data_IF_966240962457
#
_entry.id   IF_966240962457
#
_cell.length_a   1.000
_cell.length_b   1.000
_cell.length_c   1.000
_cell.angle_alpha   90.00
_cell.angle_beta   90.00
_cell.angle_gamma   90.00
#
_symmetry.space_group_name_H-M   'P 1'
#
loop_
_entity.id
_entity.type
_entity.pdbx_description
1 polymer ?
#
# COMPACT_ATOMS: atom_id res chain seq x y z
N UNK A 1 23.46 -2.92 -29.07
CA UNK A 1 22.47 -4.36 -29.43
C UNK A 1 23.32 -5.44 -29.00
N UNK A 2 23.80 -5.37 -27.56
CA UNK A 2 24.85 -6.35 -27.01
C UNK A 2 24.31 -7.91 -26.59
N UNK A 3 22.53 -7.81 -26.13
CA UNK A 3 22.13 -8.65 -25.76
C UNK A 3 20.77 -9.31 -26.84
N UNK A 4 20.94 -8.81 -28.29
CA UNK A 4 19.72 -8.79 -29.23
C UNK A 4 19.61 -10.30 -29.70
N UNK A 5 20.38 -11.56 -29.19
CA UNK A 5 20.64 -12.45 -29.48
C UNK A 5 19.58 -13.49 -28.13
N UNK A 6 19.67 -12.68 -26.98
CA UNK A 6 18.68 -13.28 -25.89
C UNK A 6 17.49 -13.13 -25.86
N UNK A 7 17.13 -11.72 -26.75
CA UNK A 7 15.67 -11.39 -26.92
C UNK A 7 14.52 -11.75 -27.83
N UNK A 8 13.41 -12.55 -27.63
CA UNK A 8 12.89 -12.62 -28.98
C UNK A 8 12.57 -11.29 -29.70
N UNK A 9 11.84 -9.95 -29.35
CA UNK A 9 11.82 -9.20 -30.24
C UNK A 9 13.07 -7.88 -29.51
N UNK A 10 13.14 -6.83 -30.12
CA UNK A 10 13.43 -5.69 -29.97
C UNK A 10 13.11 -4.40 -30.90
N UNK A 11 12.77 -3.54 -30.42
CA UNK A 11 12.57 -2.17 -31.26
C UNK A 11 12.72 -0.67 -30.72
N UNK A 12 13.18 0.09 -31.55
CA UNK A 12 13.78 1.62 -30.96
C UNK A 12 13.22 2.15 -32.00
N UNK A 13 12.04 3.10 -31.56
CA UNK A 13 11.11 3.94 -32.24
C UNK A 13 10.19 5.07 -31.44
N UNK A 14 9.65 6.13 -31.93
CA UNK A 14 8.79 6.77 -31.19
C UNK A 14 7.75 6.24 -30.66
N UNK A 15 7.37 6.38 -29.60
CA UNK A 15 6.31 6.47 -28.03
C UNK A 15 5.38 7.73 -27.83
N UNK A 16 3.91 6.94 -27.33
CA UNK A 16 3.44 8.13 -27.16
C UNK A 16 3.54 7.96 -24.97
N UNK A 17 4.29 7.99 -24.60
CA UNK A 17 5.27 7.21 -23.50
C UNK A 17 5.11 5.64 -23.00
N UNK A 18 5.71 5.50 -21.98
CA UNK A 18 5.43 4.59 -21.29
C UNK A 18 4.63 3.36 -21.51
N UNK A 19 2.93 4.11 -21.40
CA UNK A 19 1.97 2.82 -21.73
C UNK A 19 1.95 2.58 -23.30
N UNK A 20 1.77 3.62 -24.15
CA UNK A 20 1.90 2.84 -25.32
C UNK A 20 3.56 2.05 -25.65
N UNK A 21 4.56 2.13 -24.92
CA UNK A 21 5.77 0.93 -25.25
C UNK A 21 5.44 -0.45 -24.51
N UNK A 22 4.96 0.02 -23.53
CA UNK A 22 4.58 -1.20 -23.00
C UNK A 22 3.52 -2.30 -23.33
N UNK A 23 2.49 -1.51 -23.94
CA UNK A 23 1.30 -2.27 -24.80
C UNK A 23 1.80 -2.42 -26.50
N UNK A 24 2.60 -2.03 -26.43
CA UNK A 24 3.56 -2.26 -27.67
C UNK A 24 4.12 -3.85 -27.54
N UNK A 25 4.79 -4.01 -26.06
CA UNK A 25 5.46 -4.94 -25.82
C UNK A 25 4.35 -6.16 -25.50
N UNK A 26 2.82 -5.73 -24.48
CA UNK A 26 1.84 -6.93 -24.45
C UNK A 26 1.38 -7.10 -25.77
N UNK A 27 1.03 -6.47 -27.11
CA UNK A 27 1.11 -7.00 -28.32
C UNK A 27 1.41 -8.28 -29.10
N UNK A 28 3.22 -8.15 -28.88
CA UNK A 28 4.17 -8.64 -29.42
C UNK A 28 3.96 -10.01 -28.58
N UNK A 29 3.84 -9.98 -26.94
CA UNK A 29 4.22 -11.38 -26.39
C UNK A 29 3.54 -12.18 -26.76
N UNK A 30 3.87 -13.61 -26.41
CA UNK A 30 2.94 -14.78 -27.07
C UNK A 30 2.58 -15.67 -25.96
N UNK A 31 3.28 -15.60 -24.55
CA UNK A 31 2.55 -15.99 -23.48
C UNK A 31 1.42 -15.86 -22.91
N UNK A 32 1.26 -16.65 -22.02
CA UNK A 32 0.10 -16.72 -21.73
C UNK A 32 -0.11 -15.83 -19.97
N UNK A 33 0.84 -15.84 -19.63
CA UNK A 33 1.47 -14.93 -18.18
C UNK A 33 2.28 -13.44 -18.99
N UNK A 34 1.79 -12.58 -18.38
CA UNK A 34 2.39 -11.28 -19.12
C UNK A 34 3.06 -10.19 -17.93
N UNK A 35 4.17 -9.46 -17.80
CA UNK A 35 4.64 -8.60 -16.77
C UNK A 35 5.15 -7.70 -17.67
N UNK A 36 5.36 -6.27 -17.09
CA UNK A 36 6.11 -5.64 -17.85
C UNK A 36 7.34 -5.10 -16.34
N UNK A 37 8.65 -4.66 -16.72
CA UNK A 37 9.90 -4.25 -15.72
C UNK A 37 10.30 -3.36 -16.34
N UNK A 38 10.61 -2.44 -15.79
CA UNK A 38 11.26 -0.85 -15.80
C UNK A 38 12.35 -0.61 -15.94
N UNK A 39 13.21 -0.51 -16.63
CA UNK A 39 14.40 -0.51 -17.71
C UNK A 39 15.90 -0.43 -16.20
N UNK A 40 15.28 -0.34 -15.17
CA UNK A 40 16.08 0.46 -13.77
C UNK A 40 15.78 -0.74 -12.86
N UNK A 41 14.48 -1.54 -13.21
CA UNK A 41 14.25 -2.30 -12.44
C UNK A 41 14.80 -3.86 -12.45
N UNK A 42 14.80 -4.46 -11.62
CA UNK A 42 15.58 -6.53 -11.57
C UNK A 42 14.85 -7.37 -11.06
N UNK A 43 13.99 -8.46 -11.76
CA UNK A 43 13.96 -9.36 -11.20
C UNK A 43 14.66 -10.21 -9.83
N UNK A 44 13.97 -10.51 -8.58
CA UNK A 44 14.87 -11.76 -7.56
C UNK A 44 14.88 -13.07 -8.58
N UNK A 45 15.87 -14.03 -8.03
CA UNK A 45 16.01 -14.88 -8.83
C UNK A 45 14.96 -16.28 -8.35
N UNK A 46 14.19 -16.47 -9.64
CA UNK A 46 12.73 -17.75 -9.07
C UNK A 46 11.89 -17.00 -9.03
N UNK A 47 11.59 -15.38 -9.34
CA UNK A 47 10.28 -14.60 -9.47
C UNK A 47 9.21 -15.14 -10.61
N UNK A 48 9.95 -15.18 -11.61
CA UNK A 48 9.17 -15.69 -12.94
C UNK A 48 8.38 -17.02 -12.84
N UNK A 49 9.50 -17.94 -11.91
CA UNK A 49 8.80 -19.21 -11.76
C UNK A 49 7.87 -19.12 -10.77
N UNK A 50 8.29 -18.73 -9.20
CA UNK A 50 6.97 -18.43 -8.09
C UNK A 50 5.95 -18.08 -9.09
N UNK A 51 5.85 -17.13 -9.50
CA UNK A 51 4.75 -16.32 -10.12
C UNK A 51 3.77 -17.26 -11.13
N UNK A 52 4.19 -18.07 -12.00
CA UNK A 52 4.09 -18.90 -13.01
C UNK A 52 3.30 -19.68 -12.18
N UNK A 53 4.04 -20.67 -11.56
CA UNK A 53 3.62 -21.93 -10.58
C UNK A 53 2.38 -21.78 -9.62
N UNK A 54 1.95 -20.47 -9.12
CA UNK A 54 0.88 -20.17 -8.54
C UNK A 54 -0.32 -19.74 -9.18
N UNK A 55 -0.24 -18.89 -10.24
CA UNK A 55 -0.62 -18.69 -11.39
C UNK A 55 -1.48 -20.48 -12.02
N UNK A 56 -0.56 -21.30 -12.33
CA UNK A 56 -0.69 -22.62 -12.84
C UNK A 56 -1.90 -23.35 -12.18
N UNK A 57 -1.33 -22.71 -10.78
CA UNK A 57 -2.43 -23.53 -9.49
C UNK A 57 -3.53 -22.99 -9.00
N UNK A 58 -3.92 -21.71 -9.57
CA UNK A 58 -5.10 -21.07 -8.99
C UNK A 58 -5.46 -20.30 -10.06
N UNK A 59 -6.47 -21.02 -10.64
CA UNK A 59 -7.10 -20.65 -12.30
C UNK A 59 -7.81 -19.51 -11.81
N UNK A 60 -8.47 -19.03 -11.06
CA UNK A 60 -9.17 -18.35 -10.72
C UNK A 60 -8.79 -16.88 -10.32
N UNK A 61 -6.98 -16.95 -9.68
CA UNK A 61 -6.43 -15.77 -9.74
C UNK A 61 -6.37 -15.00 -11.09
N UNK A 62 -6.62 -13.96 -11.43
CA UNK A 62 -6.19 -13.46 -12.53
C UNK A 62 -4.72 -12.49 -12.40
N UNK A 63 -4.07 -12.07 -11.42
CA UNK A 63 -2.71 -11.48 -11.10
C UNK A 63 -2.80 -11.86 -9.74
N UNK A 64 -0.78 -11.69 -9.85
CA UNK A 64 -0.23 -12.04 -8.21
C UNK A 64 0.60 -10.95 -8.28
N UNK A 65 1.15 -10.67 -7.10
CA UNK A 65 2.35 -10.04 -7.11
C UNK A 65 2.76 -9.91 -5.44
N UNK A 66 4.44 -9.49 -5.72
CA UNK A 66 5.09 -9.96 -4.18
C UNK A 66 5.84 -9.21 -3.38
N UNK A 67 6.35 -9.59 -1.98
CA UNK A 67 7.56 -8.24 -2.27
C UNK A 67 8.43 -7.74 -2.52
N UNK A 68 8.44 -6.51 -2.43
CA UNK A 68 10.02 -5.70 -3.90
C UNK A 68 11.27 -5.32 -2.63
N UNK A 69 12.10 -5.56 -3.30
CA UNK A 69 13.31 -4.82 -2.22
C UNK A 69 13.16 -3.37 -3.15
N UNK A 70 13.89 -2.48 -2.06
CA UNK A 70 13.72 -1.19 -2.45
C UNK A 70 15.61 -1.05 -3.03
N UNK A 71 16.24 -0.50 -4.14
CA UNK A 71 17.76 -0.58 -3.88
C UNK A 71 18.21 0.88 -4.37
N UNK A 72 18.96 1.34 -4.28
CA UNK A 72 19.86 2.21 -4.67
C UNK A 72 20.80 2.20 -5.87
N UNK A 73 21.02 3.36 -6.78
CA UNK A 73 21.80 3.54 -7.74
C UNK A 73 22.84 2.01 -7.84
N UNK A 74 23.58 1.59 -6.47
CA UNK A 74 24.86 0.77 -6.63
C UNK A 74 23.62 -0.55 -6.54
N UNK A 75 22.69 -0.86 -6.40
CA UNK A 75 21.92 -1.92 -6.31
C UNK A 75 22.03 -2.31 -5.06
N UNK A 76 22.51 -2.03 -4.12
CA UNK A 76 22.48 -2.53 -2.73
C UNK A 76 20.58 -2.48 -2.09
N UNK A 77 20.36 -3.29 -1.40
CA UNK A 77 19.02 -3.53 -0.67
C UNK A 77 19.03 -2.28 0.59
N UNK A 78 18.44 -1.43 0.41
CA UNK A 78 17.81 -0.24 1.32
C UNK A 78 16.65 -0.57 2.24
N UNK A 79 15.87 -1.36 1.63
CA UNK A 79 14.64 -1.14 1.62
C UNK A 79 14.19 -2.17 1.32
N UNK A 80 12.45 -2.74 2.07
CA UNK A 80 11.25 -3.86 1.36
C UNK A 80 10.13 -3.21 1.75
N UNK A 81 9.07 -3.40 0.70
CA UNK A 81 8.19 -3.26 0.65
C UNK A 81 7.38 -5.02 0.39
N UNK A 82 6.43 -5.35 1.53
CA UNK A 82 5.77 -6.45 1.82
C UNK A 82 4.61 -6.17 0.92
N UNK A 83 4.31 -7.16 0.46
CA UNK A 83 2.73 -7.66 -0.61
C UNK A 83 2.01 -7.79 0.78
N UNK A 84 0.91 -7.65 0.55
CA UNK A 84 0.04 -7.69 1.65
C UNK A 84 -1.26 -7.75 0.58
N UNK A 85 -1.84 -8.87 1.35
CA UNK A 85 -3.60 -9.32 0.98
C UNK A 85 -4.11 -7.87 0.46
N UNK A 86 -4.85 -8.37 -0.72
CA UNK A 86 -5.36 -6.79 -1.08
C UNK A 86 -6.89 -6.97 -1.76
N UNK A 87 -7.95 -6.62 -1.70
CA UNK A 87 -9.17 -6.02 -2.53
C UNK A 87 -8.97 -4.77 -2.96
N UNK A 88 -10.13 -4.68 -3.26
CA UNK A 88 -10.90 -3.50 -4.57
C UNK A 88 -10.99 -2.13 -3.50
N UNK A 89 -11.34 -2.68 -2.21
CA UNK A 89 -12.05 -1.74 -1.50
C UNK A 89 -10.28 -1.23 -0.94
N UNK A 90 -9.26 -1.77 -0.29
CA UNK A 90 -7.79 -1.74 0.08
C UNK A 90 -7.27 -0.53 -1.33
N UNK A 91 -7.18 -1.59 -2.46
CA UNK A 91 -6.89 -0.96 -3.36
C UNK A 91 -7.54 1.02 -3.81
N UNK A 92 -8.43 1.05 -3.61
CA UNK A 92 -9.05 2.27 -3.50
C UNK A 92 -8.49 3.36 -2.51
N UNK A 93 -8.60 2.79 -1.45
CA UNK A 93 -7.49 3.56 -0.84
C UNK A 93 -6.27 3.82 -0.61
N UNK A 94 -5.27 2.53 -1.23
CA UNK A 94 -3.99 2.68 -0.80
C UNK A 94 -3.67 1.49 -2.34
N UNK A 95 -2.54 2.16 -3.19
CA UNK A 95 -2.19 1.85 -4.13
C UNK A 95 -0.62 1.07 -3.49
N UNK A 96 -1.10 -0.45 -3.06
CA UNK A 96 -0.23 -1.58 -2.15
C UNK A 96 0.49 -2.16 -3.09
N UNK A 97 0.03 -2.29 -4.49
CA UNK A 97 0.93 -3.83 -5.59
C UNK A 97 2.47 -2.39 -5.93
N UNK A 98 3.49 -3.23 -5.70
CA UNK A 98 4.42 -2.55 -6.87
C UNK A 98 4.43 -2.98 -8.13
N UNK A 99 4.33 -2.41 -8.71
CA UNK A 99 4.24 -2.31 -10.60
C UNK A 99 5.43 -3.68 -10.69
N UNK A 100 6.47 -3.51 -10.51
CA UNK A 100 7.44 -4.84 -11.09
C UNK A 100 7.32 -6.22 -10.48
N UNK A 101 6.56 -6.35 -9.69
CA UNK A 101 6.16 -8.18 -8.93
C UNK A 101 5.15 -7.85 -9.38
N UNK A 102 4.37 -7.50 -10.42
CA UNK A 102 2.96 -8.20 -11.04
C UNK A 102 3.47 -8.99 -12.19
N UNK A 103 2.22 -9.75 -12.14
CA UNK A 103 2.57 -10.90 -13.22
C UNK A 103 1.12 -11.23 -13.77
N UNK A 104 0.49 -11.31 -14.45
CA UNK A 104 -1.02 -10.90 -15.19
C UNK A 104 -1.38 -12.05 -16.05
N UNK A 105 -2.20 -12.83 -16.03
CA UNK A 105 -2.66 -13.84 -17.33
C UNK A 105 -2.83 -12.89 -18.21
N UNK A 106 -2.49 -13.00 -19.45
CA UNK A 106 -2.69 -12.24 -20.79
C UNK A 106 -4.78 -11.99 -20.83
N UNK A 107 -4.99 -13.25 -20.70
CA UNK A 107 -6.57 -13.36 -20.80
C UNK A 107 -7.21 -12.31 -20.21
N UNK A 108 -6.81 -11.76 -19.07
CA UNK A 108 -7.63 -10.49 -18.31
C UNK A 108 -7.65 -9.58 -19.20
N UNK A 109 -6.22 -9.25 -19.79
CA UNK A 109 -6.73 -7.92 -20.96
C UNK A 109 -7.75 -8.01 -22.26
N UNK A 110 -8.17 -9.27 -22.15
CA UNK A 110 -9.31 -9.29 -23.42
C UNK A 110 -10.42 -8.53 -22.53
N UNK A 111 -10.70 -8.42 -21.68
CA UNK A 111 -11.90 -8.00 -20.53
C UNK A 111 -12.25 -6.72 -19.75
N UNK A 112 -10.19 -6.22 -19.61
CA UNK A 112 -10.48 -5.21 -18.90
C UNK A 112 -9.88 -3.71 -19.14
N UNK A 113 -8.98 -4.41 -21.24
CA UNK A 113 -8.81 -3.57 -21.36
C UNK A 113 -7.07 -3.47 -20.78
N UNK A 114 -5.67 -2.96 -21.96
CA UNK A 114 -4.61 -2.66 -21.98
C UNK A 114 -4.05 -1.52 -20.67
N UNK A 115 -3.28 -0.99 -20.91
CA UNK A 115 -2.80 0.44 -20.18
C UNK A 115 -3.48 1.55 -20.68
N UNK A 116 -3.74 2.10 -20.47
CA UNK A 116 -4.28 3.67 -20.48
C UNK A 116 -3.05 4.60 -21.21
N UNK A 117 -2.76 4.91 -22.52
CA UNK A 117 -1.88 5.44 -22.63
C UNK A 117 -1.87 7.35 -22.85
N UNK A 118 -3.09 7.89 -22.19
CA UNK A 118 -3.15 9.13 -21.68
C UNK A 118 -3.35 8.97 -20.39
N UNK A 119 -2.54 8.49 -19.57
CA UNK A 119 -2.33 8.20 -18.28
C UNK A 119 -0.39 8.58 -18.28
N UNK A 120 0.21 9.76 -18.06
CA UNK A 120 1.26 9.75 -17.91
C UNK A 120 2.10 9.21 -16.64
N UNK A 121 1.23 8.99 -15.49
CA UNK A 121 1.86 8.18 -14.02
C UNK A 121 0.52 7.36 -13.73
N UNK A 122 1.05 6.73 -12.69
CA UNK A 122 -0.12 5.51 -11.95
C UNK A 122 -0.87 4.65 -13.44
N UNK A 123 -0.49 4.60 -14.30
CA UNK A 123 -1.37 3.50 -15.27
C UNK A 123 -1.64 2.17 -14.98
N UNK A 124 -0.54 1.70 -14.37
CA UNK A 124 -0.48 0.31 -13.34
C UNK A 124 -1.62 0.43 -12.51
N UNK A 125 -1.76 1.25 -11.74
CA UNK A 125 -2.64 1.32 -10.64
C UNK A 125 -4.19 1.86 -11.35
N UNK A 126 -4.14 2.52 -12.16
CA UNK A 126 -5.75 2.21 -13.32
C UNK A 126 -5.80 0.21 -13.87
N UNK A 127 -5.02 0.23 -14.41
CA UNK A 127 -5.31 -1.68 -14.57
C UNK A 127 -5.50 -2.61 -13.44
N UNK A 128 -4.84 -2.03 -11.93
CA UNK A 128 -4.98 -2.93 -10.89
C UNK A 128 -6.42 -2.68 -10.46
N UNK A 129 -7.28 -1.72 -10.56
CA UNK A 129 -8.56 -1.32 -10.02
C UNK A 129 -9.48 -1.84 -10.92
N UNK A 130 -9.38 -2.11 -12.21
CA UNK A 130 -10.05 -2.30 -13.62
C UNK A 130 -10.05 -4.40 -13.15
N UNK A 131 -9.18 -5.06 -12.88
CA UNK A 131 -8.34 -6.14 -12.63
C UNK A 131 -9.64 -6.36 -11.60
N UNK A 132 -9.02 -6.02 -10.41
CA UNK A 132 -9.61 -6.18 -8.96
C UNK A 132 -10.72 -6.03 -8.41
N UNK A 133 -11.60 -4.93 -10.06
CA UNK A 133 -12.95 -4.71 -9.45
C UNK A 133 -13.75 -5.91 -10.15
N UNK A 134 -13.19 -6.59 -10.70
CA UNK A 134 -13.84 -8.19 -11.38
C UNK A 134 -13.71 -9.38 -11.04
N UNK A 135 -12.04 -9.16 -10.77
CA UNK A 135 -11.54 -11.04 -10.98
C UNK A 135 -10.61 -10.42 -9.64
N UNK A 136 -9.84 -11.99 -8.95
CA UNK A 136 -9.29 -12.10 -8.08
C UNK A 136 -7.87 -11.70 -8.41
N UNK A 137 -7.53 -11.26 -7.06
CA UNK A 137 -5.50 -11.25 -7.12
C UNK A 137 -5.14 -11.11 -5.79
N UNK A 138 -3.89 -12.34 -5.75
CA UNK A 138 -3.20 -12.61 -5.00
C UNK A 138 -1.64 -12.35 -4.87
N UNK A 139 -1.52 -11.78 -3.40
CA UNK A 139 -0.01 -11.46 -2.63
C UNK A 139 0.53 -12.69 -2.95
N UNK A 140 1.50 -12.92 -3.07
CA UNK A 140 2.60 -13.95 -3.01
C UNK A 140 3.66 -13.54 -1.57
N UNK A 141 3.83 -14.34 -0.62
CA UNK A 141 4.57 -14.32 0.38
C UNK A 141 6.31 -14.31 0.33
N UNK A 142 6.56 -14.38 -0.90
CA UNK A 142 7.91 -14.12 -1.32
C UNK A 142 8.44 -13.06 -2.34
N UNK A 143 9.43 -12.37 -2.92
CA UNK A 143 10.14 -11.48 -3.30
C UNK A 143 10.36 -11.58 -4.36
N UNK A 144 10.15 -10.89 -5.18
CA UNK A 144 9.60 -11.39 -6.76
C UNK A 144 10.62 -10.29 -7.80
N UNK A 145 10.71 -8.77 -7.00
CA UNK A 145 11.71 -7.91 -7.89
C UNK A 145 12.35 -7.14 -6.29
N UNK A 146 13.23 -6.11 -7.27
CA UNK A 146 13.76 -4.93 -6.66
C UNK A 146 13.60 -3.97 -7.63
N UNK A 147 13.06 -2.99 -7.04
CA UNK A 147 12.57 -1.54 -7.49
C UNK A 147 13.81 -0.38 -7.30
N UNK A 148 13.98 0.47 -8.06
CA UNK A 148 15.27 1.35 -8.07
C UNK A 148 14.68 2.61 -7.47
N UNK A 149 15.08 2.99 -6.50
CA UNK A 149 14.47 4.36 -5.87
C UNK A 149 15.89 5.42 -6.19
N UNK A 150 15.48 6.31 -6.94
CA UNK A 150 16.64 7.68 -7.11
C UNK A 150 15.02 8.57 -7.34
N UNK A 151 16.34 9.74 -7.45
CA UNK A 151 15.18 11.07 -7.55
C UNK A 151 14.85 11.77 -8.01
N UNK A 152 15.46 10.96 -9.52
CA UNK A 152 14.72 11.66 -11.09
C UNK A 152 13.11 10.87 -10.96
N UNK A 153 13.05 9.40 -10.55
CA UNK A 153 12.16 8.69 -11.00
C UNK A 153 11.01 9.42 -10.87
N UNK A 154 10.05 9.33 -12.24
CA UNK A 154 8.60 9.93 -12.16
C UNK A 154 8.11 10.72 -11.20
N UNK A 155 7.82 9.40 -10.06
CA UNK A 155 6.66 10.10 -9.42
C UNK A 155 7.17 10.75 -7.83
N UNK A 156 8.63 11.02 -8.24
CA UNK A 156 9.27 11.69 -6.91
C UNK A 156 9.38 12.96 -7.59
N UNK A 157 9.85 13.32 -9.22
CA UNK A 157 9.77 14.69 -9.61
C UNK A 157 8.84 15.29 -9.90
N UNK A 158 7.40 15.09 -10.02
CA UNK A 158 5.94 15.25 -10.59
C UNK A 158 4.98 15.26 -9.59
N UNK A 159 5.25 15.64 -8.34
CA UNK A 159 4.00 15.27 -7.31
C UNK A 159 2.44 15.86 -7.31
N UNK A 160 2.47 16.73 -8.39
CA UNK A 160 1.45 17.20 -8.74
C UNK A 160 0.93 16.27 -9.60
N UNK A 161 1.46 16.16 -10.74
CA UNK A 161 1.03 15.27 -11.87
C UNK A 161 0.49 13.95 -11.29
N UNK A 162 0.91 13.54 -10.47
CA UNK A 162 0.56 12.22 -10.01
C UNK A 162 -0.73 12.21 -8.91
N UNK A 163 -0.64 13.51 -8.47
CA UNK A 163 -1.55 13.58 -7.89
C UNK A 163 -3.16 13.93 -8.35
N UNK A 164 -3.06 14.36 -9.79
CA UNK A 164 -3.71 14.90 -11.15
C UNK A 164 -4.35 13.49 -11.73
N UNK A 165 -3.41 12.54 -11.89
CA UNK A 165 -3.39 11.22 -12.73
C UNK A 165 -4.57 10.33 -11.88
N UNK A 166 -4.24 10.50 -10.29
CA UNK A 166 -4.94 9.66 -9.43
C UNK A 166 -6.13 10.19 -9.26
N UNK A 167 -6.41 11.29 -9.05
CA UNK A 167 -7.25 12.19 -9.41
C UNK A 167 -8.93 11.57 -10.22
N UNK A 168 -7.74 11.49 -11.88
CA UNK A 168 -8.45 11.28 -12.75
C UNK A 168 -8.85 9.80 -13.01
N UNK A 169 -7.97 9.11 -12.43
CA UNK A 169 -8.38 7.34 -12.25
C UNK A 169 -9.73 7.14 -11.32
N UNK A 170 -9.27 7.46 -10.21
CA UNK A 170 -10.68 7.44 -9.38
C UNK A 170 -11.65 8.09 -9.61
N UNK A 171 -11.96 9.43 -10.16
CA UNK A 171 -13.46 10.01 -10.63
C UNK A 171 -13.55 8.84 -11.73
N UNK A 172 -13.02 8.61 -12.64
CA UNK A 172 -13.80 7.31 -14.22
C UNK A 172 -13.93 5.94 -13.10
N UNK A 173 -13.13 6.03 -12.12
CA UNK A 173 -13.70 4.27 -11.37
C UNK A 173 -15.17 4.94 -10.71
N UNK A 174 -15.21 6.09 -10.28
CA UNK A 174 -16.85 6.47 -9.42
C UNK A 174 -17.79 6.64 -10.42
N UNK A 175 -17.64 7.28 -11.55
CA UNK A 175 -18.26 7.45 -12.25
C UNK A 175 -19.00 6.08 -13.19
N UNK A 176 -18.55 4.83 -12.86
CA UNK A 176 -19.53 3.85 -13.33
C UNK A 176 -20.47 3.48 -12.68
N UNK A 177 -21.68 3.84 -13.40
CA UNK A 177 -23.09 3.54 -12.47
C UNK A 177 -23.47 2.16 -12.36
N UNK A 178 -22.77 1.26 -12.55
CA UNK A 178 -23.13 -0.10 -11.47
C UNK A 178 -22.06 -0.34 -10.57
N UNK A 179 -21.46 0.14 -9.90
CA UNK A 179 -20.55 0.49 -8.71
C UNK A 179 -21.41 -0.07 -7.57
N UNK A 180 -21.50 -1.09 -6.54
CA UNK A 180 -21.28 -1.66 -5.16
C UNK A 180 -21.86 -0.29 -4.63
N UNK A 181 -22.69 -0.40 -3.43
CA UNK A 181 -22.95 0.90 -2.46
C UNK A 181 -22.16 1.11 -1.76
N UNK A 182 -21.42 -0.09 -1.61
CA UNK A 182 -20.19 -0.35 -0.25
C UNK A 182 -18.67 0.36 -1.15
N UNK A 183 -18.57 0.18 -2.58
CA UNK A 183 -17.51 1.13 -2.67
C UNK A 183 -17.54 2.25 -3.27
N UNK A 184 -18.57 2.95 -3.74
CA UNK A 184 -18.87 4.39 -3.53
C UNK A 184 -19.37 4.71 -2.53
N UNK A 185 -19.47 4.49 -1.20
CA UNK A 185 -19.03 5.18 -0.02
C UNK A 185 -17.56 5.31 0.07
N UNK A 186 -16.72 4.60 -0.51
CA UNK A 186 -15.20 5.46 -0.33
C UNK A 186 -14.70 6.46 -1.33
N UNK A 187 -15.60 6.59 -2.20
CA UNK A 187 -15.35 7.68 -3.21
C UNK A 187 -14.32 8.93 -2.59
N UNK A 188 -15.38 9.44 -1.69
CA UNK A 188 -14.12 11.01 -0.91
C UNK A 188 -12.92 10.50 -0.18
N UNK A 189 -13.20 9.54 0.84
CA UNK A 189 -12.26 9.29 1.45
C UNK A 189 -10.40 8.39 0.32
N UNK A 190 -11.05 7.89 -0.41
CA UNK A 190 -10.20 7.50 -1.79
C UNK A 190 -9.79 8.91 -2.40
N UNK A 191 -10.18 9.82 -2.81
CA UNK A 191 -9.85 11.13 -3.00
C UNK A 191 -9.09 11.88 -2.48
N UNK A 192 -9.12 11.53 -0.91
CA UNK A 192 -8.54 12.54 -0.22
C UNK A 192 -7.14 11.31 0.06
N UNK A 193 -6.91 10.39 0.50
CA UNK A 193 -5.60 9.50 0.16
C UNK A 193 -4.80 9.75 -0.60
N UNK A 194 -5.75 10.24 -1.77
CA UNK A 194 -4.65 10.08 -3.20
C UNK A 194 -3.85 11.63 -3.20
N UNK A 195 -4.31 12.75 -2.61
CA UNK A 195 -3.49 13.77 -2.46
C UNK A 195 -3.07 13.37 -0.78
N UNK A 196 -3.16 12.66 0.34
CA UNK A 196 -2.14 12.47 1.07
C UNK A 196 -1.03 11.65 1.19
N UNK A 197 -1.37 10.29 0.39
CA UNK A 197 -0.07 10.06 0.06
C UNK A 197 1.23 10.32 -0.62
N UNK A 198 0.51 11.50 -1.66
CA UNK A 198 1.35 12.55 -2.39
C UNK A 198 2.24 13.26 -1.67
N UNK A 199 1.05 13.76 -0.51
CA UNK A 199 2.33 15.29 0.11
C UNK A 199 2.87 14.47 1.53
N UNK A 200 2.59 13.37 1.80
CA UNK A 200 3.14 12.67 2.74
C UNK A 200 4.88 12.02 2.07
N UNK A 201 4.53 11.75 0.91
CA UNK A 201 6.02 11.83 -0.02
C UNK A 201 6.79 12.95 -0.41
N UNK A 202 6.05 14.24 -0.74
CA UNK A 202 6.87 15.04 -0.59
C UNK A 202 7.19 15.70 0.70
N UNK A 203 6.96 15.60 1.62
CA UNK A 203 7.68 15.95 3.10
C UNK A 203 8.81 14.72 3.08
N UNK A 204 8.47 13.86 2.67
CA UNK A 204 9.87 12.15 3.08
C UNK A 204 10.87 12.51 2.21
N UNK A 205 10.69 13.41 1.01
CA UNK A 205 12.07 13.81 -0.01
C UNK A 205 12.42 15.05 0.06
N UNK A 206 12.02 15.97 1.21
CA UNK A 206 12.02 17.40 1.44
C UNK A 206 11.83 18.60 0.39
N UNK A 207 10.62 17.89 -0.07
CA UNK A 207 9.84 18.32 -1.24
C UNK A 207 8.79 19.43 -0.52
N UNK A 208 9.15 20.46 0.73
CA UNK A 208 8.27 20.89 1.74
C UNK A 208 7.33 21.99 0.97
N UNK A 209 7.82 22.48 -0.04
CA UNK A 209 6.56 23.98 -0.70
C UNK A 209 5.16 23.14 -1.49
N UNK A 210 6.14 22.06 -2.22
CA UNK A 210 5.03 21.02 -2.62
C UNK A 210 4.25 20.29 -2.09
N UNK A 211 4.30 19.88 -0.76
CA UNK A 211 3.58 19.41 0.16
C UNK A 211 2.61 20.25 0.13
N UNK A 212 3.31 21.39 1.33
CA UNK A 212 2.30 22.64 1.73
C UNK A 212 1.38 22.50 0.72
N UNK A 213 1.51 23.01 -0.45
CA UNK A 213 0.63 23.47 -1.65
C UNK A 213 -0.38 22.33 -2.06
N UNK A 214 -0.09 21.16 -2.48
CA UNK A 214 -0.84 20.11 -2.05
C UNK A 214 -1.85 20.38 -0.80
N UNK A 215 -1.17 20.08 0.05
CA UNK A 215 -2.18 20.55 1.27
C UNK A 215 -3.54 21.29 1.60
N UNK A 216 -2.69 22.60 0.63
CA UNK A 216 -3.79 23.95 0.89
C UNK A 216 -5.53 23.41 -0.41
N UNK A 217 -4.57 22.83 -1.60
CA UNK A 217 -5.78 21.95 -2.28
C UNK A 217 -6.66 21.59 -1.98
N UNK A 218 -6.04 20.28 -1.15
CA UNK A 218 -6.72 19.40 -0.59
C UNK A 218 -7.76 20.10 0.44
N UNK A 219 -7.63 21.16 0.86
CA UNK A 219 -8.29 21.72 1.90
C UNK A 219 -9.46 22.49 1.50
N UNK A 220 -9.33 22.36 0.48
CA UNK A 220 -10.13 23.74 -0.42
C UNK A 220 -11.22 23.02 -0.89
N UNK A 221 -10.36 21.57 -1.33
CA UNK A 221 -11.45 20.75 -1.96
C UNK A 221 -12.44 20.03 -1.14
N UNK A 222 -12.11 19.49 -0.20
CA UNK A 222 -12.02 18.06 0.23
C UNK A 222 -12.23 18.98 2.24
N UNK A 223 -13.09 20.07 2.57
CA UNK A 223 -13.10 20.62 3.43
C UNK A 223 -13.50 19.86 5.24
N UNK A 224 -14.07 18.82 4.69
CA UNK A 224 -14.85 18.44 5.40
C UNK A 224 -13.94 17.31 6.03
N UNK A 225 -12.72 16.99 5.47
CA UNK A 225 -11.75 15.91 5.98
C UNK A 225 -11.48 16.21 6.93
N UNK A 226 -10.99 17.14 7.41
CA UNK A 226 -10.47 17.77 8.67
C UNK A 226 -11.41 17.31 9.60
N UNK A 227 -12.62 17.27 9.54
CA UNK A 227 -12.96 16.33 10.68
C UNK A 227 -13.11 14.71 11.04
N UNK A 228 -12.53 14.24 9.92
CA UNK A 228 -12.51 12.69 9.85
C UNK A 228 -11.23 12.09 10.70
N UNK A 229 -10.86 12.38 12.33
CA UNK A 229 -9.76 11.94 12.89
C UNK A 229 -9.43 10.51 12.64
N UNK A 230 -10.11 10.10 13.02
CA UNK A 230 -10.09 8.40 12.56
C UNK A 230 -9.39 7.89 11.16
N UNK A 231 -10.00 8.16 10.46
CA UNK A 231 -9.10 8.06 8.69
C UNK A 231 -8.37 8.42 8.64
N UNK A 232 -7.29 9.53 8.96
CA UNK A 232 -6.59 9.80 9.19
C UNK A 232 -5.66 9.33 9.98
N UNK A 233 -5.70 8.95 11.48
CA UNK A 233 -5.45 8.35 11.98
C UNK A 233 -4.55 7.08 11.22
N UNK A 234 -5.49 6.50 11.01
CA UNK A 234 -5.24 4.58 10.40
C UNK A 234 -4.23 5.25 9.17
N UNK A 235 -4.74 5.97 7.99
CA UNK A 235 -3.39 6.18 7.22
C UNK A 235 -2.53 6.65 7.36
N UNK A 236 -1.78 7.25 8.31
CA UNK A 236 -0.91 8.05 9.02
C UNK A 236 -0.40 6.80 9.65
N UNK A 237 -0.80 5.88 10.52
CA UNK A 237 0.05 5.38 10.48
C UNK A 237 0.27 4.11 10.08
N UNK A 238 -0.75 3.72 9.07
CA UNK A 238 -0.52 2.31 8.09
C UNK A 238 0.62 3.14 7.43
N UNK A 239 0.75 4.08 6.56
CA UNK A 239 1.82 4.73 5.69
C UNK A 239 3.43 4.94 6.80
N UNK A 240 3.13 5.11 7.66
CA UNK A 240 4.52 5.07 8.67
C UNK A 240 5.08 3.84 9.37
N UNK A 241 4.27 2.39 9.09
CA UNK A 241 4.97 1.17 9.86
C UNK A 241 5.12 0.54 8.19
N UNK A 242 4.14 0.58 7.47
CA UNK A 242 4.06 -0.49 6.27
C UNK A 242 4.63 0.47 5.10
N UNK A 243 4.71 1.25 5.01
CA UNK A 243 5.29 2.15 3.71
C UNK A 243 4.34 1.85 2.54
N UNK A 244 2.64 1.70 3.04
CA UNK A 244 1.64 1.52 1.67
C UNK A 244 1.72 2.77 1.27
N UNK A 245 1.87 2.15 -0.32
CA UNK A 245 2.05 3.15 -1.28
C UNK A 245 2.56 4.53 -1.73
N UNK A 246 3.58 4.15 -0.57
CA UNK A 246 4.86 5.18 -0.29
C UNK A 246 5.87 4.37 -0.56
N UNK A 247 6.73 4.42 -1.69
CA UNK A 247 8.00 3.13 -1.59
C UNK A 247 8.85 4.26 -1.18
N UNK A 248 9.19 5.80 -1.41
CA UNK A 248 10.05 6.72 -1.14
C UNK A 248 10.03 6.96 0.45
N UNK A 249 9.13 6.39 1.47
CA UNK A 249 9.07 6.35 2.72
C UNK A 249 10.25 5.83 3.49
N UNK A 250 11.27 4.96 3.30
CA UNK A 250 12.55 4.40 3.59
C UNK A 250 13.01 4.83 4.66
N UNK A 251 13.14 6.76 5.21
CA UNK A 251 13.29 7.41 5.67
C UNK A 251 12.40 7.39 6.79
N UNK A 252 11.03 6.87 6.50
CA UNK A 252 9.81 7.16 8.07
C UNK A 252 9.85 5.87 8.44
N UNK A 253 10.53 4.60 7.24
CA UNK A 253 10.65 3.32 8.18
C UNK A 253 11.75 2.94 9.25
N UNK A 254 12.76 3.93 8.99
CA UNK A 254 13.74 3.71 10.13
C UNK A 254 13.43 4.38 11.56
N UNK A 255 12.60 5.83 11.44
CA UNK A 255 12.14 6.31 12.57
C UNK A 255 10.84 6.88 12.32
N UNK A 256 9.67 6.24 12.52
CA UNK A 256 8.40 6.41 11.93
C UNK A 256 7.75 7.86 12.91
N UNK A 257 8.68 7.97 14.43
CA UNK A 257 7.81 8.30 15.31
C UNK A 257 9.07 10.10 14.44
N UNK A 258 9.83 9.96 14.59
CA UNK A 258 10.50 11.47 14.54
C UNK A 258 10.24 12.07 13.42
N UNK A 259 9.82 10.54 12.00
CA UNK A 259 9.79 11.58 10.57
C UNK A 259 8.14 12.00 10.67
N UNK A 260 7.19 11.47 11.79
CA UNK A 260 6.01 12.02 11.86
C UNK A 260 6.29 13.58 12.16
N UNK A 261 6.59 13.49 13.65
CA UNK A 261 6.88 14.95 14.20
C UNK A 261 7.62 15.75 13.04
N UNK A 262 8.79 15.82 12.34
CA UNK A 262 9.01 16.38 11.47
C UNK A 262 7.77 16.69 10.36
N UNK A 263 7.20 15.52 9.90
CA UNK A 263 5.64 15.88 8.66
C UNK A 263 5.01 16.79 10.19
N UNK A 264 4.57 16.86 11.05
CA UNK A 264 3.43 17.52 11.51
C UNK A 264 4.13 19.05 11.73
N UNK A 265 5.45 19.26 12.33
CA UNK A 265 6.17 20.49 12.48
C UNK A 265 5.60 21.24 10.99
N UNK A 266 6.08 20.60 9.61
CA UNK A 266 6.21 21.53 8.47
C UNK A 266 4.74 21.74 7.99
N UNK A 267 3.42 21.18 8.63
CA UNK A 267 2.11 21.22 8.14
C UNK A 267 1.59 22.62 7.81
N UNK A 268 0.93 23.42 7.25
CA UNK A 268 0.84 24.74 7.20
C UNK A 268 -0.28 25.08 8.13
N UNK A 269 -0.97 26.29 8.08
CA UNK A 269 -1.40 26.72 9.42
C UNK A 269 -2.63 26.23 9.88
N UNK A 270 -4.11 26.02 8.67
CA UNK A 270 -4.82 25.44 8.09
C UNK A 270 -4.65 23.94 8.85
N UNK A 271 -3.59 23.45 8.66
CA UNK A 271 -3.31 22.40 9.20
C UNK A 271 -3.18 22.07 10.66
N UNK A 272 -3.25 23.08 11.47
CA UNK A 272 -2.48 22.64 12.93
C UNK A 272 -3.60 21.34 13.72
N UNK A 273 -5.18 22.22 13.45
CA UNK A 273 -5.88 20.54 14.31
C UNK A 273 -5.25 19.49 14.06
N UNK A 274 -4.71 18.94 13.51
CA UNK A 274 -3.81 17.79 12.79
C UNK A 274 -3.08 17.46 14.04
N UNK A 275 -2.14 18.13 14.38
CA UNK A 275 -1.47 18.69 15.57
C UNK A 275 -1.81 17.26 16.90
N UNK A 276 -3.24 17.46 17.16
CA UNK A 276 -3.87 17.25 18.16
C UNK A 276 -4.01 15.93 17.96
N UNK A 277 -3.90 15.08 16.82
CA UNK A 277 -4.04 13.79 16.58
C UNK A 277 -2.63 13.36 16.72
N UNK A 278 -1.51 14.17 16.72
CA UNK A 278 -0.47 13.39 16.86
C UNK A 278 -0.39 12.19 17.91
N UNK A 279 -0.44 12.32 19.53
CA UNK A 279 -0.75 11.40 20.20
C UNK A 279 -1.27 9.99 19.99
N UNK A 280 -2.01 10.24 19.39
CA UNK A 280 -3.13 9.04 18.64
C UNK A 280 -2.87 8.13 17.62
N UNK A 281 -2.29 8.77 16.92
CA UNK A 281 -1.46 8.42 15.53
C UNK A 281 -0.03 7.54 15.92
N UNK A 282 1.03 8.40 16.85
CA UNK A 282 1.81 7.67 17.89
C UNK A 282 1.10 6.36 17.93
N UNK A 283 0.33 6.45 18.98
CA UNK A 283 -0.64 5.19 19.84
C UNK A 283 -0.76 4.28 19.00
N UNK A 284 -1.36 4.60 17.54
CA UNK A 284 -2.00 3.22 16.70
C UNK A 284 -0.18 3.17 15.98
N UNK A 285 0.32 3.77 15.57
CA UNK A 285 1.66 3.24 15.32
C UNK A 285 2.42 1.86 16.28
N UNK A 286 2.47 2.38 17.77
CA UNK A 286 2.58 1.11 18.89
C UNK A 286 1.97 0.09 18.14
N UNK A 287 0.25 0.49 18.35
CA UNK A 287 -0.47 -0.70 18.37
C UNK A 287 -0.24 -1.65 17.20
N UNK A 288 -0.27 -1.26 16.18
CA UNK A 288 0.57 -2.11 14.64
C UNK A 288 1.61 -3.15 15.27
N UNK A 289 2.42 -2.08 15.26
CA UNK A 289 3.85 -2.60 15.77
C UNK A 289 3.83 -4.02 17.32
N UNK A 290 2.83 -4.12 17.70
CA UNK A 290 2.34 -5.04 18.99
C UNK A 290 1.88 -5.93 18.14
N UNK A 291 0.82 -6.08 17.29
CA UNK A 291 0.20 -7.05 16.35
C UNK A 291 1.41 -7.66 15.73
N UNK A 292 2.06 -6.69 15.22
CA UNK A 292 3.55 -7.59 13.86
C UNK A 292 4.19 -8.24 14.88
N UNK A 293 4.68 -7.98 16.12
CA UNK A 293 5.32 -8.46 17.15
C UNK A 293 4.73 -9.55 17.58
N UNK A 294 3.66 -9.95 18.18
CA UNK A 294 2.88 -10.94 18.76
C UNK A 294 2.74 -11.84 17.63
N UNK A 295 2.36 -11.81 16.54
CA UNK A 295 2.52 -12.48 15.68
C UNK A 295 3.23 -13.52 15.23
N UNK A 296 4.85 -12.39 14.77
CA UNK A 296 6.15 -12.96 14.73
C UNK A 296 7.00 -13.68 16.37
N UNK A 297 5.76 -14.04 17.23
CA UNK A 297 5.92 -14.51 18.50
C UNK A 297 7.15 -13.66 19.31
N UNK A 298 7.19 -12.61 19.06
CA UNK A 298 7.93 -11.64 20.05
C UNK A 298 7.28 -10.90 21.28
N UNK A 299 6.85 -11.97 21.85
CA UNK A 299 6.23 -11.46 23.55
C UNK A 299 6.72 -9.84 23.87
N UNK A 300 8.19 -9.73 24.29
CA UNK A 300 8.56 -8.69 25.03
C UNK A 300 8.12 -7.89 24.01
N UNK A 301 8.45 -7.62 22.76
CA UNK A 301 8.69 -6.95 21.65
C UNK A 301 7.11 -5.88 21.80
N UNK A 302 6.44 -7.13 21.73
CA UNK A 302 4.76 -6.71 22.25
C UNK A 302 4.13 -6.09 22.91
N UNK A 303 4.98 -6.61 23.92
CA UNK A 303 4.53 -5.41 25.73
C UNK A 303 4.67 -4.09 25.85
N UNK A 304 6.62 -4.23 25.32
CA UNK A 304 6.74 -3.00 25.24
C UNK A 304 5.60 -1.63 24.38
N UNK A 305 5.51 -2.24 23.53
CA UNK A 305 4.53 -1.55 22.42
C UNK A 305 3.09 -1.29 22.72
N UNK A 306 2.74 -2.23 23.36
CA UNK A 306 0.98 -1.82 24.03
C UNK A 306 1.25 -0.83 24.79
N UNK A 307 2.59 -1.41 26.48
CA UNK A 307 2.24 0.04 27.08
C UNK A 307 2.86 1.42 26.57
N UNK A 308 3.57 1.36 25.39
CA UNK A 308 3.68 2.58 24.59
C UNK A 308 2.52 3.33 23.65
N UNK A 309 1.52 2.30 23.22
CA UNK A 309 0.67 2.53 23.00
C UNK A 309 -0.50 3.23 23.91
N UNK A 310 -0.52 2.96 25.04
CA UNK A 310 -1.84 2.67 26.44
C UNK A 310 -1.01 4.18 27.01
N UNK A 311 -0.09 4.53 26.85
CA UNK A 311 0.78 5.85 27.61
C UNK A 311 0.44 7.12 26.78
N UNK A 312 0.25 6.82 25.30
CA UNK A 312 0.22 7.85 24.42
C UNK A 312 -1.92 7.92 23.76
N UNK A 313 -2.14 6.78 24.33
CA UNK A 313 -3.43 7.00 23.94
C UNK A 313 -4.34 5.99 25.17
N UNK A 314 -4.33 6.79 26.51
CA UNK A 314 -5.10 5.73 27.42
C UNK A 314 -6.40 4.90 27.38
N UNK A 315 -7.21 5.75 25.98
CA UNK A 315 -8.72 5.30 25.56
C UNK A 315 -8.32 3.66 24.99
N UNK A 316 -7.25 2.79 24.30
CA UNK A 316 -7.05 1.70 24.36
C UNK A 316 -6.78 0.68 24.81
N UNK A 317 -7.01 1.03 26.10
CA UNK A 317 -6.86 -0.34 27.14
C UNK A 317 -8.67 -0.65 27.03
N UNK A 318 -9.43 0.13 26.30
CA UNK A 318 -10.87 -0.96 26.21
C UNK A 318 -10.66 -1.71 25.12
N UNK A 319 -9.71 -1.32 24.05
CA UNK A 319 -9.53 -2.41 22.71
C UNK A 319 -9.58 -3.70 23.52
N UNK A 320 -10.20 -4.53 23.09
CA UNK A 320 -10.10 -6.05 23.45
C UNK A 320 -9.30 -6.62 22.38
N UNK A 321 -8.38 -6.44 21.08
CA UNK A 321 -7.75 -6.90 20.72
C UNK A 321 -6.27 -6.85 21.90
N UNK A 322 -5.59 -5.80 22.08
CA UNK A 322 -4.82 -5.29 22.27
C UNK A 322 -4.79 -5.86 24.12
N UNK A 323 -5.73 -6.15 24.74
CA UNK A 323 -5.90 -6.26 26.54
C UNK A 323 -5.62 -8.11 26.16
N UNK A 324 -5.96 -7.98 25.43
CA UNK A 324 -5.89 -9.98 24.98
C UNK A 324 -4.30 -10.45 24.43
N UNK A 325 -4.10 -9.68 23.54
CA UNK A 325 -2.80 -10.26 23.71
C UNK A 325 -2.10 -9.78 24.87
N UNK A 326 -1.96 -8.35 25.35
CA UNK A 326 -1.20 -8.03 26.44
C UNK A 326 -1.30 -8.87 27.56
N UNK A 327 -2.55 -9.76 27.76
CA UNK A 327 -2.67 -11.09 28.76
C UNK A 327 -1.85 -11.94 28.49
N UNK A 328 -2.10 -12.34 27.30
CA UNK A 328 -1.41 -13.52 26.71
C UNK A 328 -0.16 -13.80 26.98
N UNK A 329 0.50 -12.43 26.60
CA UNK A 329 1.74 -12.53 26.46
C UNK A 329 2.44 -12.23 27.80
N UNK A 330 1.98 -12.61 28.97
CA UNK A 330 2.35 -12.79 30.24
C UNK A 330 1.95 -14.02 30.77
N UNK A 331 0.95 -14.75 30.17
CA UNK A 331 0.61 -16.05 30.74
C UNK A 331 0.30 -17.01 30.09
N UNK A 332 1.17 -16.93 28.98
CA UNK A 332 1.05 -17.73 27.59
C UNK A 332 -0.59 -18.13 27.06
N UNK A 333 -0.64 -18.54 25.36
CA UNK A 333 -1.59 -19.16 25.28
C UNK A 333 -2.67 -20.06 25.57
N UNK A 334 -1.57 -20.85 25.83
CA UNK A 334 -2.82 -22.31 26.58
C UNK A 334 -3.26 -21.78 28.16
N UNK A 335 -2.82 -21.36 29.36
CA UNK A 335 -3.97 -20.12 30.07
C UNK A 335 -4.47 -19.89 29.65
N UNK A 336 -4.77 -18.88 28.35
CA UNK A 336 -5.54 -18.13 28.18
C UNK A 336 -6.99 -18.90 27.55
N UNK A 337 -6.67 -20.02 26.81
CA UNK A 337 -7.18 -21.24 25.80
C UNK A 337 -8.03 -21.75 27.23
N UNK A 338 -7.40 -21.96 28.09
CA UNK A 338 -8.32 -22.56 29.49
C UNK A 338 -9.25 -21.41 30.08
N UNK A 339 -8.51 -20.33 30.15
CA UNK A 339 -9.57 -19.45 30.63
C UNK A 339 -10.83 -18.80 29.56
N UNK A 340 -10.74 -19.06 28.50
CA UNK A 340 -11.70 -18.71 27.45
C UNK A 340 -12.51 -20.23 27.55
N UNK A 341 -12.51 -20.80 28.09
CA UNK A 341 -12.81 -22.94 27.94
C UNK A 341 -13.89 -22.56 29.32
N UNK A 342 -14.62 -21.58 29.81
CA UNK A 342 -15.57 -22.21 31.04
C UNK A 342 -16.90 -21.90 30.75
N UNK A 343 -17.44 -22.97 30.93
CA UNK A 343 -18.78 -23.29 30.71
C UNK A 343 -19.82 -22.48 31.06
N UNK A 344 -20.45 -22.74 30.17
CA UNK A 344 -22.04 -21.50 30.28
C UNK A 344 -22.22 -22.39 31.82
N UNK A 345 -22.69 -21.48 32.39
CA UNK A 345 -23.68 -21.28 33.79
C UNK A 345 -24.46 -22.94 34.45
N UNK A 346 -24.17 -23.66 34.88
CA UNK A 346 -25.03 -24.68 35.52
C UNK A 346 -26.30 -24.25 35.05
N UNK A 347 -26.99 -25.00 34.71
CA UNK A 347 -28.73 -24.83 34.55
C UNK A 347 -29.17 -25.18 36.10
N UNK A 348 -29.94 -24.51 36.95
CA UNK A 348 -29.66 -25.17 38.26
C UNK A 348 -30.90 -26.44 38.25
N UNK A 349 -30.70 -27.31 39.28
CA UNK A 349 -31.38 -28.80 39.00
C UNK A 349 -32.60 -28.40 39.23
N UNK A 350 -33.21 -28.82 37.85
CA UNK A 350 -35.18 -29.14 38.14
C UNK A 350 -35.33 -30.11 39.47
N UNK A 351 -36.62 -29.64 40.15
CA UNK A 351 -37.36 -30.09 41.39
C UNK A 351 -38.65 -30.02 40.53
#
# INVERSE_FOLDING_TARGET
RKYENRLAYWVSEQDAGQADAINKGWRRATGEIIAYLNSDDTYEPGAVRAAVEFLAQHPETAMVYGHCYQINPQGERVGMLRAIPVNIHTLLLHNAIMQPTAFIRRRVLDHTGMLDVELGHAMDYDLWLRIALHQRIDALPVSLANFRAHEESKSVAKPFVFVQDRKRILKRFFANPQLPPSLRALEHQALVNSFLTTILGCFALDQLDAGKELWNQMTVEYPDYMTQSESIIEFAANIAVHNVGAPWLNRAAQDPIQWLKTFMSALPPNAYAMRKLEPRIIARIHTIRAFEAYWAKNCTIARIEILRAWRRDPQLLKNRGLVSIWIETLVGADVMQLLRRRPLAAQPPTQ
#
